data_IF_526158112559
#
_entry.id   IF_526158112559
#
_cell.length_a   1.000
_cell.length_b   1.000
_cell.length_c   1.000
_cell.angle_alpha   90.00
_cell.angle_beta   90.00
_cell.angle_gamma   90.00
#
_symmetry.space_group_name_H-M   'P 1'
#
loop_
_entity.id
_entity.type
_entity.pdbx_description
1 polymer ?
2 non-polymer ?
3 water ?
#
# COMPACT_ATOMS: atom_id res chain seq x y z
N UNK A 4 26.42 -13.23 -9.68
CA UNK A 4 25.24 -13.80 -10.42
C UNK A 4 23.91 -13.58 -9.72
N UNK A 5 23.90 -13.69 -8.40
CA UNK A 5 22.69 -13.46 -7.63
C UNK A 5 22.41 -11.96 -7.57
N UNK A 6 21.17 -11.55 -7.87
CA UNK A 6 20.79 -10.14 -7.78
C UNK A 6 20.32 -9.85 -6.37
N UNK A 7 21.03 -8.96 -5.68
CA UNK A 7 20.68 -8.59 -4.32
C UNK A 7 20.06 -7.20 -4.21
N UNK A 8 20.45 -6.29 -5.11
CA UNK A 8 20.02 -4.90 -5.00
C UNK A 8 19.09 -4.51 -6.15
N UNK A 9 18.00 -3.84 -5.78
CA UNK A 9 17.05 -3.27 -6.73
C UNK A 9 16.97 -1.76 -6.56
N UNK A 10 16.94 -1.03 -7.67
CA UNK A 10 16.96 0.43 -7.64
C UNK A 10 15.63 1.01 -8.12
N UNK A 11 15.39 2.26 -7.75
CA UNK A 11 14.24 3.01 -8.24
C UNK A 11 14.36 3.18 -9.75
N UNK A 12 15.56 3.50 -10.20
CA UNK A 12 15.86 3.68 -11.63
C UNK A 12 15.37 2.51 -12.49
N UNK A 13 15.54 1.28 -11.98
CA UNK A 13 15.13 0.07 -12.70
C UNK A 13 13.74 -0.49 -12.34
N UNK A 14 13.01 0.21 -11.47
CA UNK A 14 11.70 -0.23 -11.00
C UNK A 14 10.61 0.06 -12.03
N UNK A 15 9.43 -0.51 -11.79
CA UNK A 15 8.22 -0.14 -12.53
C UNK A 15 7.47 0.87 -11.66
N UNK A 16 7.19 2.04 -12.22
CA UNK A 16 6.55 3.13 -11.47
C UNK A 16 5.28 3.56 -12.19
N UNK A 17 4.16 3.50 -11.48
CA UNK A 17 2.86 3.80 -12.07
C UNK A 17 1.86 4.25 -11.01
N UNK A 18 0.81 4.92 -11.46
CA UNK A 18 -0.28 5.35 -10.58
C UNK A 18 -1.40 4.32 -10.59
N UNK A 19 -1.85 3.95 -9.40
CA UNK A 19 -2.94 3.00 -9.22
C UNK A 19 -3.88 3.57 -8.17
N UNK A 20 -5.12 3.87 -8.56
CA UNK A 20 -6.14 4.37 -7.63
C UNK A 20 -5.67 5.57 -6.79
N UNK A 21 -4.86 6.44 -7.38
CA UNK A 21 -4.44 7.65 -6.68
C UNK A 21 -3.13 7.56 -5.93
N UNK A 22 -2.52 6.37 -5.87
CA UNK A 22 -1.18 6.23 -5.28
C UNK A 22 -0.13 6.05 -6.38
N UNK A 23 1.10 6.47 -6.09
CA UNK A 23 2.22 6.24 -6.98
C UNK A 23 3.05 5.10 -6.40
N UNK A 24 3.08 3.99 -7.13
CA UNK A 24 3.77 2.78 -6.70
C UNK A 24 5.15 2.71 -7.33
N UNK A 25 6.11 2.23 -6.55
CA UNK A 25 7.42 1.85 -7.06
C UNK A 25 7.58 0.37 -6.78
N UNK A 26 7.44 -0.44 -7.83
CA UNK A 26 7.56 -1.89 -7.74
C UNK A 26 8.96 -2.25 -8.22
N UNK A 27 9.81 -2.64 -7.28
CA UNK A 27 11.22 -2.91 -7.56
C UNK A 27 11.41 -4.12 -8.48
N UNK A 28 10.54 -5.10 -8.33
CA UNK A 28 10.62 -6.33 -9.10
C UNK A 28 11.18 -7.49 -8.30
N UNK A 29 11.19 -7.36 -6.97
CA UNK A 29 11.52 -8.49 -6.08
C UNK A 29 10.65 -9.71 -6.40
N UNK A 30 11.31 -10.85 -6.58
CA UNK A 30 10.64 -12.13 -6.67
C UNK A 30 11.12 -12.98 -5.51
N UNK A 31 10.19 -13.31 -4.62
CA UNK A 31 10.45 -14.12 -3.44
C UNK A 31 9.08 -14.51 -2.91
N UNK A 32 8.76 -15.82 -2.85
CA UNK A 32 7.41 -16.22 -2.43
C UNK A 32 7.04 -15.76 -1.01
N UNK A 33 8.04 -15.54 -0.15
CA UNK A 33 7.75 -15.18 1.25
C UNK A 33 7.20 -13.77 1.42
N UNK A 34 7.69 -12.82 0.63
CA UNK A 34 7.21 -11.44 0.72
C UNK A 34 7.78 -10.57 -0.37
N UNK A 35 7.00 -9.56 -0.75
CA UNK A 35 7.45 -8.54 -1.68
C UNK A 35 7.32 -7.16 -1.03
N UNK A 36 8.30 -6.31 -1.29
CA UNK A 36 8.35 -4.99 -0.70
C UNK A 36 8.34 -3.94 -1.81
N UNK A 37 7.50 -2.92 -1.64
CA UNK A 37 7.36 -1.84 -2.61
C UNK A 37 7.27 -0.51 -1.88
N UNK A 38 7.39 0.58 -2.64
CA UNK A 38 7.22 1.92 -2.08
C UNK A 38 5.90 2.51 -2.58
N UNK A 39 5.23 3.22 -1.67
CA UNK A 39 3.94 3.84 -1.94
C UNK A 39 4.04 5.32 -1.59
N UNK A 40 3.68 6.15 -2.56
CA UNK A 40 3.59 7.59 -2.36
C UNK A 40 2.14 7.99 -2.60
N UNK A 41 1.55 8.72 -1.66
CA UNK A 41 0.14 9.10 -1.77
C UNK A 41 -0.02 10.58 -1.43
N UNK A 42 -0.63 11.33 -2.34
CA UNK A 42 -0.83 12.77 -2.15
C UNK A 42 -2.14 13.07 -1.42
N UNK A 43 -3.20 12.36 -1.78
CA UNK A 43 -4.52 12.57 -1.17
C UNK A 43 -5.20 11.28 -0.70
N UNK A 44 -5.09 10.21 -1.49
CA UNK A 44 -5.67 8.95 -1.06
C UNK A 44 -5.50 7.80 -2.02
N UNK A 45 -5.84 6.62 -1.52
CA UNK A 45 -6.03 5.42 -2.31
C UNK A 45 -7.54 5.28 -2.52
N UNK A 46 -8.01 5.75 -3.67
CA UNK A 46 -9.45 5.94 -3.90
C UNK A 46 -10.15 4.68 -4.41
N UNK A 47 -9.93 3.60 -3.69
CA UNK A 47 -10.47 2.29 -4.01
C UNK A 47 -10.33 1.44 -2.76
N UNK A 48 -11.37 0.69 -2.43
CA UNK A 48 -11.31 -0.25 -1.32
C UNK A 48 -11.19 -1.65 -1.88
N UNK A 49 -10.27 -2.42 -1.30
CA UNK A 49 -9.95 -3.76 -1.77
C UNK A 49 -9.63 -4.64 -0.57
N UNK A 50 -9.58 -5.95 -0.79
CA UNK A 50 -8.98 -6.85 0.18
C UNK A 50 -8.19 -7.92 -0.54
N UNK A 51 -7.34 -8.61 0.23
CA UNK A 51 -6.51 -9.67 -0.30
C UNK A 51 -6.80 -10.93 0.51
N UNK A 52 -7.16 -12.01 -0.19
CA UNK A 52 -7.62 -13.23 0.47
C UNK A 52 -6.51 -14.04 1.13
N UNK A 53 -5.26 -13.67 0.84
CA UNK A 53 -4.12 -14.48 1.23
C UNK A 53 -3.00 -13.75 1.98
N UNK A 54 -2.74 -12.49 1.63
CA UNK A 54 -1.55 -11.79 2.12
C UNK A 54 -1.85 -10.68 3.13
N UNK A 55 -0.97 -10.53 4.12
CA UNK A 55 -1.02 -9.41 5.03
C UNK A 55 -0.27 -8.24 4.41
N UNK A 56 -0.82 -7.04 4.57
CA UNK A 56 -0.24 -5.81 4.04
C UNK A 56 0.25 -5.00 5.24
N UNK A 57 1.56 -4.74 5.27
CA UNK A 57 2.17 -4.00 6.38
C UNK A 57 2.77 -2.71 5.83
N UNK A 58 2.20 -1.58 6.24
CA UNK A 58 2.64 -0.26 5.80
C UNK A 58 3.50 0.41 6.87
N UNK A 59 4.74 0.72 6.52
CA UNK A 59 5.58 1.57 7.37
C UNK A 59 5.50 3.01 6.84
N UNK A 60 5.17 3.95 7.72
CA UNK A 60 5.00 5.34 7.31
C UNK A 60 6.33 6.09 7.47
N UNK A 61 6.99 6.35 6.34
CA UNK A 61 8.27 7.07 6.33
C UNK A 61 8.05 8.53 6.72
N UNK A 62 7.04 9.15 6.12
CA UNK A 62 6.76 10.54 6.39
C UNK A 62 5.30 10.84 6.11
N UNK A 63 4.83 11.95 6.66
CA UNK A 63 3.49 12.42 6.40
C UNK A 63 2.48 11.96 7.42
N UNK A 64 1.20 12.18 7.11
CA UNK A 64 0.10 11.81 7.99
C UNK A 64 -1.07 11.35 7.13
N UNK A 65 -1.86 10.43 7.68
CA UNK A 65 -3.04 9.92 6.99
C UNK A 65 -3.96 9.13 7.90
N UNK A 66 -4.91 8.44 7.29
CA UNK A 66 -5.84 7.61 8.02
C UNK A 66 -6.20 6.39 7.16
N UNK A 67 -6.06 5.21 7.75
CA UNK A 67 -6.46 3.97 7.11
C UNK A 67 -7.88 3.62 7.53
N UNK A 68 -8.61 2.99 6.62
CA UNK A 68 -9.90 2.42 6.91
C UNK A 68 -9.81 0.92 6.71
N UNK A 69 -9.86 0.20 7.82
CA UNK A 69 -9.65 -1.25 7.83
C UNK A 69 -10.92 -1.91 8.33
N UNK A 70 -11.59 -2.62 7.42
CA UNK A 70 -12.98 -3.05 7.62
C UNK A 70 -13.82 -1.89 8.18
N UNK A 71 -13.70 -0.74 7.51
CA UNK A 71 -14.42 0.51 7.84
C UNK A 71 -14.01 1.21 9.14
N UNK A 72 -13.02 0.67 9.85
CA UNK A 72 -12.55 1.24 11.12
C UNK A 72 -11.41 2.20 10.83
N UNK A 73 -11.55 3.44 11.31
CA UNK A 73 -10.52 4.46 11.12
C UNK A 73 -9.31 4.18 11.99
N UNK A 74 -8.13 4.23 11.37
CA UNK A 74 -6.85 4.02 12.05
C UNK A 74 -5.92 5.16 11.65
N UNK A 75 -5.77 6.16 12.54
CA UNK A 75 -4.89 7.28 12.21
C UNK A 75 -3.45 6.80 12.08
N UNK A 76 -2.69 7.42 11.19
CA UNK A 76 -1.30 7.02 10.96
C UNK A 76 -0.43 8.23 10.76
N UNK A 77 0.77 8.18 11.33
CA UNK A 77 1.74 9.23 11.14
C UNK A 77 3.14 8.69 10.97
N UNK A 78 4.07 9.59 10.67
CA UNK A 78 5.46 9.22 10.44
C UNK A 78 5.99 8.31 11.55
N UNK A 79 6.62 7.20 11.13
CA UNK A 79 7.22 6.16 12.00
C UNK A 79 6.25 5.09 12.55
N UNK A 80 4.96 5.23 12.26
CA UNK A 80 3.98 4.22 12.66
C UNK A 80 4.08 3.04 11.72
N UNK A 81 3.75 1.87 12.24
CA UNK A 81 3.60 0.65 11.46
C UNK A 81 2.15 0.22 11.49
N UNK A 82 1.55 0.08 10.30
CA UNK A 82 0.15 -0.34 10.16
C UNK A 82 0.13 -1.76 9.60
N UNK A 83 -0.37 -2.69 10.41
CA UNK A 83 -0.33 -4.12 10.09
C UNK A 83 -1.74 -4.63 9.79
N UNK A 84 -2.00 -4.93 8.53
CA UNK A 84 -3.32 -5.42 8.10
C UNK A 84 -3.29 -6.92 7.80
N UNK A 85 -4.11 -7.71 8.52
CA UNK A 85 -4.18 -9.14 8.21
C UNK A 85 -4.90 -9.42 6.88
N UNK A 86 -4.79 -10.65 6.37
CA UNK A 86 -5.53 -11.01 5.17
C UNK A 86 -7.04 -10.86 5.34
N UNK A 87 -7.73 -10.80 4.21
CA UNK A 87 -9.19 -10.71 4.17
C UNK A 87 -9.75 -9.55 4.96
N UNK A 88 -9.04 -8.42 4.92
CA UNK A 88 -9.45 -7.19 5.58
C UNK A 88 -9.61 -6.10 4.52
N UNK A 89 -10.78 -5.45 4.49
CA UNK A 89 -11.00 -4.35 3.56
C UNK A 89 -10.09 -3.18 3.89
N UNK A 90 -9.45 -2.63 2.86
CA UNK A 90 -8.47 -1.58 3.00
C UNK A 90 -8.76 -0.43 2.07
N UNK A 91 -8.82 0.78 2.63
CA UNK A 91 -8.52 1.99 1.87
C UNK A 91 -7.83 2.98 2.79
N UNK A 92 -7.36 4.08 2.24
CA UNK A 92 -6.71 5.09 3.05
C UNK A 92 -6.68 6.45 2.40
N UNK A 93 -6.65 7.47 3.25
CA UNK A 93 -6.47 8.85 2.82
C UNK A 93 -5.22 9.40 3.48
N UNK A 94 -4.63 10.40 2.86
CA UNK A 94 -3.51 11.10 3.46
C UNK A 94 -2.50 11.62 2.49
N UNK A 95 -1.51 12.33 3.03
CA UNK A 95 -0.32 12.72 2.30
C UNK A 95 0.84 12.02 2.99
N UNK A 96 1.31 10.93 2.39
CA UNK A 96 2.26 10.02 3.03
C UNK A 96 3.22 9.38 2.05
N UNK A 97 4.40 9.04 2.57
CA UNK A 97 5.37 8.18 1.89
C UNK A 97 5.51 6.95 2.75
N UNK A 98 5.37 5.78 2.13
CA UNK A 98 5.33 4.52 2.85
C UNK A 98 6.16 3.42 2.19
N UNK A 99 6.56 2.45 3.00
CA UNK A 99 7.16 1.21 2.52
C UNK A 99 6.16 0.12 2.84
N UNK A 100 5.74 -0.62 1.81
CA UNK A 100 4.71 -1.65 1.96
C UNK A 100 5.27 -3.05 1.76
N UNK A 101 5.01 -3.90 2.74
CA UNK A 101 5.32 -5.32 2.66
C UNK A 101 4.03 -6.10 2.46
N UNK A 102 4.02 -6.96 1.45
CA UNK A 102 2.93 -7.90 1.25
C UNK A 102 3.51 -9.30 1.43
N UNK A 103 2.94 -10.04 2.37
CA UNK A 103 3.43 -11.37 2.76
C UNK A 103 2.22 -12.32 2.87
N UNK A 104 2.42 -13.60 2.47
CA UNK A 104 3.11 -13.93 1.20
C UNK A 104 3.13 -12.96 0.03
N UNK A 105 4.06 -13.20 -0.90
CA UNK A 105 4.31 -12.30 -2.03
C UNK A 105 3.02 -11.81 -2.68
N UNK A 106 3.01 -10.53 -3.04
CA UNK A 106 1.84 -9.93 -3.69
C UNK A 106 1.51 -10.70 -4.96
N UNK A 107 0.25 -11.08 -5.11
CA UNK A 107 -0.27 -11.66 -6.35
C UNK A 107 -1.60 -10.99 -6.63
N UNK A 108 -1.70 -10.27 -7.74
CA UNK A 108 -2.93 -9.53 -8.08
C UNK A 108 -4.18 -10.42 -8.14
N UNK A 109 -3.99 -11.70 -8.47
CA UNK A 109 -5.09 -12.67 -8.46
C UNK A 109 -5.71 -12.89 -7.07
N UNK A 110 -4.96 -12.55 -6.01
CA UNK A 110 -5.46 -12.66 -4.64
C UNK A 110 -6.27 -11.45 -4.18
N UNK A 111 -6.22 -10.37 -4.94
CA UNK A 111 -6.86 -9.14 -4.52
C UNK A 111 -8.27 -9.06 -5.09
N UNK A 112 -9.16 -8.44 -4.33
CA UNK A 112 -10.55 -8.30 -4.72
C UNK A 112 -10.96 -6.83 -4.61
N UNK A 113 -11.61 -6.33 -5.66
CA UNK A 113 -12.16 -4.97 -5.67
C UNK A 113 -13.48 -4.92 -4.89
N UNK A 114 -13.61 -3.96 -3.97
CA UNK A 114 -14.87 -3.74 -3.25
C UNK A 114 -15.62 -2.56 -3.85
N UNK A 115 -14.97 -1.40 -3.88
CA UNK A 115 -15.60 -0.20 -4.43
C UNK A 115 -14.57 0.85 -4.79
N UNK A 116 -14.95 1.73 -5.71
CA UNK A 116 -14.24 2.98 -5.91
C UNK A 116 -14.69 3.98 -4.85
N UNK A 117 -13.85 4.98 -4.63
CA UNK A 117 -14.09 6.02 -3.65
C UNK A 117 -13.92 7.39 -4.30
N UNK A 118 -14.90 8.27 -4.11
CA UNK A 118 -14.83 9.61 -4.65
C UNK A 118 -13.64 10.38 -4.07
N UNK A 119 -12.94 11.13 -4.92
CA UNK A 119 -11.80 11.94 -4.48
C UNK A 119 -12.19 12.97 -3.41
N UNK A 120 -13.45 13.39 -3.42
CA UNK A 120 -13.97 14.31 -2.41
C UNK A 120 -14.06 13.73 -0.98
N UNK A 121 -14.01 12.40 -0.86
CA UNK A 121 -14.03 11.74 0.45
C UNK A 121 -12.76 11.99 1.27
N UNK A 122 -11.64 12.24 0.60
CA UNK A 122 -10.39 12.48 1.30
C UNK A 122 -10.38 13.90 1.85
N UNK A 123 -10.07 14.07 3.14
CA UNK A 123 -9.96 15.42 3.69
C UNK A 123 -8.58 16.05 3.48
N UNK A 124 -7.69 15.35 2.77
CA UNK A 124 -6.34 15.84 2.49
C UNK A 124 -6.26 16.54 1.14
X LIG B 1 0.11 -2.96 -4.82
X LIG B 1 -1.07 -2.10 -4.80
X LIG B 1 -1.79 -1.00 -1.69
X LIG B 1 0.59 -3.41 -6.04
X LIG B 1 2.36 -4.63 -4.83
X LIG B 1 1.80 -4.12 -3.61
X LIG B 1 -2.16 -0.03 -0.89
X LIG B 1 -1.37 -2.09 -1.34
X LIG B 1 -1.99 -0.69 -3.17
X LIG B 1 -3.10 -1.54 -3.81
X LIG B 1 -3.77 -0.86 -4.87
X LIG B 1 -2.38 -2.77 -4.31
X LIG B 1 -3.03 -3.50 -5.36
X LIG B 1 -0.82 -1.00 -3.95
X LIG B 1 0.08 -3.12 -7.12
X LIG B 1 0.71 -3.32 -3.63
X LIG B 1 1.71 -4.22 -5.96
X LIG B 1 3.44 -5.22 -4.93
#
# INVERSE_FOLDING_TARGET
GSHMTKYKYTVEESERFNKHGIDLTVYGQVDPSATVVRVSVERGHFQEFFNVRSSYTYYVVSGQGVFYLNSEAVPAGATDLITVPPNTRIHYFGSMEMVLTVAPAFNEQDERHVRFISESESPY
UUA N1 C4 C5 C6 C7 C8 O8 O2 C1 C2 O3 C3 O4 O1 O6 C9 N2 O5
#
